data_IF_951463293106
#
_entry.id   IF_951463293106
#
_cell.length_a   1.000
_cell.length_b   1.000
_cell.length_c   1.000
_cell.angle_alpha   90.00
_cell.angle_beta   90.00
_cell.angle_gamma   90.00
#
_symmetry.space_group_name_H-M   'P 1'
#
loop_
_entity.id
_entity.type
_entity.pdbx_description
1 polymer ?
#
# COMPACT_ATOMS: atom_id res chain seq x y z
N UNK A 1 -1.49 10.01 6.45
CA UNK A 1 -1.31 10.11 5.40
C UNK A 1 -0.24 11.37 5.11
N UNK A 2 0.79 11.03 4.01
CA UNK A 2 1.85 11.79 3.58
C UNK A 2 1.27 11.86 2.35
N UNK A 3 0.22 11.62 1.92
CA UNK A 3 -0.21 12.20 0.64
C UNK A 3 -0.93 13.85 0.30
N UNK A 4 -1.31 14.22 1.89
CA UNK A 4 -1.94 15.39 1.98
C UNK A 4 -2.21 16.71 1.16
N UNK A 5 -0.55 17.26 0.98
CA UNK A 5 -0.71 18.25 -0.29
C UNK A 5 -0.82 18.27 -1.71
N UNK A 6 0.03 16.92 -2.12
CA UNK A 6 -0.54 16.15 -3.42
C UNK A 6 -1.97 15.71 -4.02
N UNK A 7 -2.68 15.26 -2.59
CA UNK A 7 -4.00 14.91 -2.79
C UNK A 7 -4.96 16.19 -3.06
N UNK A 8 -4.63 17.53 -2.39
CA UNK A 8 -4.76 18.84 -2.64
C UNK A 8 -4.95 19.55 -3.79
N UNK A 9 -3.98 19.24 -5.05
CA UNK A 9 -3.77 19.94 -5.70
C UNK A 9 -4.51 18.61 -6.79
N UNK A 10 -4.31 17.50 -6.88
CA UNK A 10 -4.95 16.58 -7.47
C UNK A 10 -6.51 16.69 -7.77
N UNK A 11 -7.27 16.98 -6.29
CA UNK A 11 -8.33 17.10 -6.22
C UNK A 11 -8.62 18.38 -7.81
N UNK A 12 -8.20 18.93 -7.62
CA UNK A 12 -8.21 20.31 -8.73
C UNK A 12 -8.70 19.80 -10.09
N UNK A 13 -7.99 18.67 -10.40
CA UNK A 13 -8.21 17.87 -11.55
C UNK A 13 -8.76 16.91 -11.70
N UNK A 14 -9.61 16.59 -10.72
CA UNK A 14 -10.97 15.41 -10.42
C UNK A 14 -10.41 14.09 -10.28
N UNK A 15 -8.86 14.22 -9.66
CA UNK A 15 -7.80 13.13 -9.19
C UNK A 15 -8.06 13.11 -8.04
N UNK A 16 -8.50 11.40 -7.71
CA UNK A 16 -8.84 11.15 -6.02
C UNK A 16 -7.14 10.82 -6.02
N UNK A 17 -6.55 11.06 -4.76
CA UNK A 17 -5.45 10.10 -3.77
C UNK A 17 -5.74 9.38 -2.62
N UNK A 18 -5.34 8.29 -2.54
CA UNK A 18 -5.30 7.72 -1.48
C UNK A 18 -3.95 6.58 -1.37
N UNK A 19 -3.29 7.34 -0.08
CA UNK A 19 -2.52 6.61 0.50
C UNK A 19 -2.48 5.59 1.22
N UNK A 20 -1.91 4.41 0.81
CA UNK A 20 -1.86 3.28 1.29
C UNK A 20 -0.15 2.89 1.52
N UNK A 21 0.17 1.95 2.89
CA UNK A 21 0.98 2.06 3.44
C UNK A 21 1.12 0.51 4.08
N UNK A 22 0.78 -0.69 2.92
CA UNK A 22 1.58 -1.62 3.39
C UNK A 22 2.55 -1.99 4.53
N UNK A 23 2.64 -3.31 4.74
CA UNK A 23 3.64 -3.65 5.64
C UNK A 23 4.35 -4.65 4.36
N UNK A 24 5.36 -5.49 4.54
CA UNK A 24 6.03 -6.14 3.80
C UNK A 24 4.60 -6.88 3.08
N UNK A 25 5.07 -7.42 2.03
CA UNK A 25 4.03 -7.64 0.97
C UNK A 25 5.20 -8.61 -0.46
N UNK A 26 4.47 -9.50 -0.02
CA UNK A 26 5.22 -10.95 -1.16
C UNK A 26 5.04 -10.83 -2.33
N UNK A 27 5.41 -9.51 -3.10
CA UNK A 27 6.03 -9.31 -4.24
C UNK A 27 6.97 -9.66 -5.35
N UNK A 28 7.64 -10.93 -4.50
CA UNK A 28 8.64 -11.41 -5.16
C UNK A 28 10.00 -10.27 -5.20
N UNK A 29 9.31 -9.18 -5.27
CA UNK A 29 10.80 -7.91 -5.10
C UNK A 29 12.11 -8.42 -4.58
N UNK A 30 11.86 -8.54 -3.21
CA UNK A 30 12.67 -8.71 -2.49
C UNK A 30 13.79 -10.13 -2.69
N UNK A 31 13.23 -11.13 -3.37
CA UNK A 31 14.17 -12.20 -4.35
C UNK A 31 14.96 -11.47 -5.24
N UNK A 32 14.46 -10.33 -6.20
CA UNK A 32 15.42 -9.47 -7.30
C UNK A 32 16.22 -8.64 -6.72
N UNK A 33 17.35 -8.90 -5.90
CA UNK A 33 17.71 -7.33 -5.36
C UNK A 33 18.93 -7.04 -6.36
N UNK A 34 18.94 -5.88 -6.88
CA UNK A 34 19.99 -5.03 -7.75
C UNK A 34 21.30 -5.21 -7.33
N UNK A 35 21.64 -5.05 -5.77
CA UNK A 35 23.07 -4.65 -4.84
C UNK A 35 22.64 -5.57 -3.90
N UNK A 36 23.36 -6.63 -3.35
CA UNK A 36 23.24 -6.89 -2.13
C UNK A 36 22.88 -8.54 -1.68
N UNK A 37 22.40 -8.63 -0.97
CA UNK A 37 21.68 -10.18 0.00
C UNK A 37 19.83 -9.76 -0.04
N UNK A 38 19.25 -10.15 -0.06
CA UNK A 38 17.81 -10.29 0.30
C UNK A 38 17.88 -10.48 1.72
N UNK A 39 17.07 -9.29 2.66
CA UNK A 39 16.87 -8.98 3.80
C UNK A 39 16.14 -10.81 4.41
N UNK A 40 16.13 -10.83 5.69
CA UNK A 40 14.98 -11.89 6.26
C UNK A 40 14.10 -10.91 6.77
N UNK A 41 13.31 -11.44 6.16
CA UNK A 41 11.80 -11.00 6.58
C UNK A 41 10.60 -11.85 7.05
N UNK A 42 10.02 -11.90 8.34
CA UNK A 42 9.19 -12.03 8.88
C UNK A 42 7.67 -12.52 7.30
N UNK A 43 7.31 -13.55 7.31
CA UNK A 43 6.37 -13.88 6.22
C UNK A 43 5.48 -12.71 6.41
N UNK A 44 5.24 -12.40 5.24
CA UNK A 44 4.87 -10.58 4.41
C UNK A 44 3.47 -11.20 4.16
N UNK A 45 2.51 -10.04 3.89
CA UNK A 45 1.15 -10.18 3.08
C UNK A 45 1.13 -10.61 1.86
N UNK A 46 0.09 -11.35 1.79
CA UNK A 46 -0.03 -11.85 0.49
C UNK A 46 -0.62 -10.68 -0.53
N UNK A 47 -0.17 -10.75 -1.42
CA UNK A 47 -0.32 -9.22 -2.67
C UNK A 47 -1.78 -9.60 -3.26
N UNK A 48 -2.56 -10.61 -3.55
CA UNK A 48 -3.75 -10.46 -3.32
C UNK A 48 -4.88 -9.84 -2.45
N UNK A 49 -4.46 -9.79 -1.40
CA UNK A 49 -5.20 -9.56 0.35
C UNK A 49 -4.74 -7.81 0.46
N UNK A 50 -3.81 -7.58 -0.32
CA UNK A 50 -3.11 -5.78 -0.11
C UNK A 50 -4.07 -5.67 -1.09
N UNK A 51 -3.96 -5.87 -2.31
CA UNK A 51 -4.47 -5.57 -3.92
C UNK A 51 -6.36 -5.53 -3.14
N UNK A 52 -7.02 -6.19 -2.53
CA UNK A 52 -8.20 -6.13 -2.10
C UNK A 52 -8.58 -5.65 -1.11
N UNK A 53 -7.54 -5.03 -0.70
CA UNK A 53 -7.56 -3.90 0.30
C UNK A 53 -7.72 -2.49 0.22
N UNK A 54 -7.01 -2.25 -1.07
CA UNK A 54 -7.01 -1.05 -1.50
C UNK A 54 -8.39 -1.02 -2.63
N UNK A 55 -8.60 -2.03 -3.45
CA UNK A 55 -9.73 -1.98 -3.74
C UNK A 55 -11.33 -1.40 -3.06
N UNK A 56 -11.04 -1.92 -2.04
CA UNK A 56 -12.42 -2.27 -1.22
C UNK A 56 -12.02 -0.36 -0.39
N UNK A 57 -11.11 0.13 -0.71
CA UNK A 57 -10.81 1.88 0.01
C UNK A 57 -11.28 2.99 -1.27
N UNK A 58 -10.89 2.68 -2.45
CA UNK A 58 -11.18 3.17 -3.37
C UNK A 58 -12.87 2.77 -3.48
N UNK A 59 -13.18 1.88 -3.11
CA UNK A 59 -14.98 1.66 -3.24
C UNK A 59 -15.80 2.53 -2.45
N UNK A 60 -15.00 2.33 -1.22
CA UNK A 60 -15.93 3.19 0.02
C UNK A 60 -15.03 4.54 0.42
N UNK A 61 -14.74 5.56 -0.87
CA UNK A 61 -14.18 7.03 -0.62
C UNK A 61 -13.22 7.28 0.31
N UNK A 62 -12.11 6.16 0.62
CA UNK A 62 -11.59 6.00 1.51
C UNK A 62 -10.27 7.21 1.18
N UNK A 63 -9.30 7.70 2.36
CA UNK A 63 -8.26 8.83 1.95
C UNK A 63 -7.20 8.29 2.33
N UNK A 64 -6.96 6.95 3.53
CA UNK A 64 -5.84 6.95 3.81
C UNK A 64 -5.62 5.51 4.39
N UNK A 65 -4.47 4.87 3.91
CA UNK A 65 -4.35 3.62 4.91
C UNK A 65 -3.36 3.34 5.46
N UNK A 66 -3.33 3.60 6.79
CA UNK A 66 -1.78 3.33 7.59
C UNK A 66 -1.56 1.79 7.62
N UNK A 67 -0.54 1.15 7.80
CA UNK A 67 -0.06 -0.02 7.97
C UNK A 67 -1.29 -1.09 9.23
N UNK A 68 -1.95 -0.14 10.00
CA UNK A 68 -2.67 -0.74 10.96
C UNK A 68 -4.12 -0.96 10.24
N UNK A 69 -4.15 -0.51 8.77
CA UNK A 69 -5.21 -1.09 7.92
C UNK A 69 -5.50 -2.29 7.63
N UNK A 70 -4.06 -2.64 7.70
CA UNK A 70 -3.46 -4.03 6.74
C UNK A 70 -2.67 -5.21 7.84
N UNK A 71 -3.47 -4.57 9.51
CA UNK A 71 -3.05 -5.43 10.33
C UNK A 71 -3.86 -6.69 10.35
N UNK A 72 -3.56 -7.93 10.58
CA UNK A 72 -4.02 -9.25 10.68
C UNK A 72 -5.08 -9.70 9.06
N UNK A 73 -4.89 -8.99 8.33
CA UNK A 73 -4.73 -9.38 6.65
C UNK A 73 -4.12 -10.72 6.51
N UNK A 74 -4.35 -11.64 6.05
CA UNK A 74 -3.68 -12.86 5.78
C UNK A 74 -4.00 -13.18 4.18
#
# INVERSE_FOLDING_TARGET
SFGIAAGRELRRQGIRLIDARPGHTETELSQHPLAGATPVFPAGLSPAVVARRIIEAIENDEKDLPSTSFAGLS
#
